data_IF_265484747466
#
_entry.id   IF_265484747466
#
_cell.length_a   1.000
_cell.length_b   1.000
_cell.length_c   1.000
_cell.angle_alpha   90.00
_cell.angle_beta   90.00
_cell.angle_gamma   90.00
#
_symmetry.space_group_name_H-M   'P 1'
#
loop_
_entity.id
_entity.type
_entity.pdbx_description
1 polymer ?
#
# COMPACT_ATOMS: atom_id res chain seq x y z
N UNK A 1 -48.26 -0.15 31.38
CA UNK A 1 -49.34 -1.91 30.69
C UNK A 1 -47.86 -2.19 30.23
N UNK A 2 -47.47 -3.61 31.00
CA UNK A 2 -46.41 -4.68 30.34
C UNK A 2 -46.85 -5.95 30.37
N UNK A 3 -46.18 -5.82 29.01
CA UNK A 3 -46.08 -7.45 28.75
C UNK A 3 -45.37 -8.12 29.32
N UNK A 4 -45.10 -9.24 29.74
CA UNK A 4 -44.19 -10.36 30.24
C UNK A 4 -44.65 -11.60 29.35
N UNK A 5 -43.71 -12.12 28.91
CA UNK A 5 -43.63 -13.40 28.00
C UNK A 5 -42.39 -14.03 28.81
N UNK A 6 -43.11 -15.36 29.08
CA UNK A 6 -41.92 -16.50 29.75
C UNK A 6 -41.43 -17.16 28.86
N UNK A 7 -41.99 -17.49 27.78
CA UNK A 7 -41.13 -18.88 26.38
C UNK A 7 -42.43 -18.20 24.79
N UNK A 8 -41.93 -18.35 23.95
CA UNK A 8 -42.50 -18.69 22.71
C UNK A 8 -41.93 -20.12 22.06
N UNK A 9 -43.09 -20.83 21.74
CA UNK A 9 -42.16 -22.37 20.85
C UNK A 9 -43.10 -22.23 19.75
N UNK A 10 -42.47 -21.84 18.67
CA UNK A 10 -42.45 -22.31 17.06
C UNK A 10 -42.39 -24.18 16.84
N UNK A 11 -43.50 -24.34 16.30
CA UNK A 11 -44.00 -25.73 15.78
C UNK A 11 -43.42 -25.62 14.01
N UNK A 12 -42.80 -26.26 13.42
CA UNK A 12 -43.00 -26.62 11.79
C UNK A 12 -43.68 -27.35 11.73
N UNK A 13 -44.52 -27.01 10.85
CA UNK A 13 -45.61 -27.87 10.11
C UNK A 13 -44.76 -29.08 9.59
N UNK A 14 -45.07 -30.00 9.61
CA UNK A 14 -45.01 -31.40 9.25
C UNK A 14 -45.80 -32.00 8.22
N UNK A 15 -46.94 -31.47 7.77
CA UNK A 15 -47.93 -32.35 7.05
C UNK A 15 -47.93 -32.58 5.68
N UNK A 16 -47.80 -33.78 5.23
CA UNK A 16 -47.58 -34.34 3.69
C UNK A 16 -48.54 -33.53 2.77
N UNK A 17 -49.29 -33.13 3.22
CA UNK A 17 -50.57 -32.21 2.00
C UNK A 17 -50.51 -30.81 1.78
N UNK A 18 -49.39 -30.57 2.23
CA UNK A 18 -48.52 -29.12 1.84
C UNK A 18 -48.05 -29.33 0.48
N UNK A 19 -47.70 -28.20 -0.31
CA UNK A 19 -47.64 -28.18 -1.56
C UNK A 19 -45.67 -27.90 -1.10
N UNK A 20 -44.80 -28.43 -2.02
CA UNK A 20 -43.33 -28.91 -2.06
C UNK A 20 -42.56 -27.37 -1.99
N UNK A 21 -43.52 -26.33 -2.22
CA UNK A 21 -42.99 -24.96 -1.65
C UNK A 21 -43.18 -23.98 -0.28
N UNK A 22 -44.48 -24.88 0.46
CA UNK A 22 -44.81 -24.12 1.68
C UNK A 22 -44.58 -24.94 2.76
N UNK A 23 -43.25 -26.07 2.46
CA UNK A 23 -42.48 -26.70 3.68
C UNK A 23 -41.39 -25.76 4.16
N UNK A 24 -41.43 -25.46 5.51
CA UNK A 24 -40.42 -24.64 6.00
C UNK A 24 -39.11 -25.08 5.61
N UNK A 25 -37.80 -24.44 4.83
CA UNK A 25 -37.33 -25.13 4.38
C UNK A 25 -36.07 -24.65 5.80
N UNK A 26 -34.71 -25.82 5.87
CA UNK A 26 -34.07 -26.29 7.18
C UNK A 26 -32.88 -25.73 6.26
N UNK A 27 -32.15 -25.08 6.51
CA UNK A 27 -30.56 -24.85 6.30
C UNK A 27 -30.45 -23.24 6.29
N UNK A 28 -28.77 -23.14 5.83
CA UNK A 28 -28.32 -22.43 5.80
C UNK A 28 -28.61 -21.15 4.72
N UNK A 29 -29.62 -21.70 3.45
CA UNK A 29 -29.57 -21.02 2.08
C UNK A 29 -30.73 -21.72 1.24
N UNK A 30 -31.82 -21.90 1.84
CA UNK A 30 -32.91 -22.83 0.70
C UNK A 30 -32.61 -21.90 -0.57
N UNK A 31 -33.07 -23.05 -1.76
CA UNK A 31 -33.28 -22.73 -3.12
C UNK A 31 -34.60 -21.06 -2.95
N UNK A 32 -35.65 -21.75 -2.56
CA UNK A 32 -36.88 -21.34 -2.66
C UNK A 32 -37.02 -19.62 -1.89
N UNK A 33 -35.81 -19.57 -0.67
CA UNK A 33 -35.69 -18.60 -0.61
C UNK A 33 -35.04 -17.64 -0.78
N UNK A 34 -35.15 -15.95 -0.98
CA UNK A 34 -34.59 -14.66 -1.23
C UNK A 34 -32.70 -14.60 -1.70
N UNK A 35 -32.17 -14.93 -2.41
CA UNK A 35 -30.47 -14.74 -2.20
C UNK A 35 -29.87 -13.40 -1.46
N UNK A 36 -29.01 -13.61 -0.79
CA UNK A 36 -28.45 -12.26 -0.08
C UNK A 36 -28.61 -11.16 -1.09
N UNK A 37 -28.29 -11.12 -2.64
CA UNK A 37 -27.95 -10.03 -3.50
C UNK A 37 -29.42 -9.70 -4.05
N UNK A 38 -31.11 -10.65 -3.49
CA UNK A 38 -32.38 -10.17 -4.05
C UNK A 38 -32.44 -9.09 -2.92
N UNK A 39 -32.37 -9.75 -1.69
CA UNK A 39 -32.33 -9.04 -0.58
C UNK A 39 -31.69 -7.41 -0.34
N UNK A 40 -30.40 -7.84 -0.73
CA UNK A 40 -29.83 -6.15 -0.96
C UNK A 40 -30.13 -4.95 -1.97
N UNK A 41 -30.66 -6.09 -2.78
CA UNK A 41 -31.31 -5.10 -4.22
C UNK A 41 -32.40 -4.87 -4.03
N UNK A 42 -33.49 -5.32 -3.14
CA UNK A 42 -34.73 -5.07 -2.41
C UNK A 42 -35.07 -4.40 -1.04
N UNK A 43 -33.93 -3.88 -0.33
CA UNK A 43 -33.97 -3.60 0.80
C UNK A 43 -35.16 -2.64 1.21
N UNK A 44 -35.60 -1.85 0.55
CA UNK A 44 -36.93 -1.11 1.14
C UNK A 44 -38.12 -1.84 1.09
N UNK A 45 -38.40 -3.44 1.12
CA UNK A 45 -39.07 -4.17 1.00
C UNK A 45 -39.02 -4.53 2.57
N UNK A 46 -37.89 -4.25 2.94
CA UNK A 46 -37.27 -4.95 4.51
C UNK A 46 -37.21 -3.82 5.67
N UNK A 47 -36.68 -2.48 5.00
CA UNK A 47 -36.92 -1.35 5.82
C UNK A 47 -38.14 -0.47 5.88
N UNK A 48 -38.04 0.01 6.86
CA UNK A 48 -39.54 1.03 7.04
C UNK A 48 -38.47 1.96 7.89
N UNK A 49 -39.75 3.48 8.06
CA UNK A 49 -38.81 4.65 8.71
C UNK A 49 -38.40 4.80 10.06
N UNK A 50 -39.04 3.18 10.81
CA UNK A 50 -39.10 3.09 12.34
C UNK A 50 -38.30 1.46 12.57
N UNK A 51 -38.11 1.20 11.31
CA UNK A 51 -37.09 0.10 11.32
C UNK A 51 -36.40 0.16 10.19
N UNK A 52 -35.24 -0.22 10.22
CA UNK A 52 -34.19 0.54 9.19
C UNK A 52 -33.66 -0.55 9.18
N UNK A 53 -32.61 -0.90 8.19
CA UNK A 53 -31.66 -2.24 8.01
C UNK A 53 -30.01 -1.60 9.07
N UNK A 54 -29.71 -2.13 9.69
CA UNK A 54 -28.61 -2.09 10.53
C UNK A 54 -27.77 -3.04 10.54
N UNK A 55 -26.25 -2.99 10.19
CA UNK A 55 -25.47 -4.01 10.38
C UNK A 55 -24.63 -4.02 11.78
N UNK A 56 -25.14 -5.46 11.77
CA UNK A 56 -24.60 -5.85 13.47
C UNK A 56 -23.29 -6.41 13.40
N UNK A 57 -22.88 -5.65 14.09
CA UNK A 57 -21.43 -6.05 14.65
C UNK A 57 -20.97 -6.68 15.93
N UNK A 58 -21.07 -8.38 15.74
CA UNK A 58 -20.86 -9.16 16.73
C UNK A 58 -22.08 -10.27 16.91
N UNK A 59 -22.49 -10.19 18.12
CA UNK A 59 -23.57 -11.18 18.59
C UNK A 59 -23.84 -12.93 18.51
N UNK A 60 -22.95 -12.81 17.46
CA UNK A 60 -22.77 -14.76 17.48
C UNK A 60 -22.57 -15.32 18.71
N UNK A 61 -23.32 -16.05 18.52
CA UNK A 61 -22.77 -17.12 19.94
C UNK A 61 -21.52 -17.73 20.07
N UNK A 62 -21.10 -17.81 21.06
CA UNK A 62 -19.40 -18.29 21.12
C UNK A 62 -19.19 -18.77 22.30
N UNK A 63 -18.21 -19.40 22.17
CA UNK A 63 -17.73 -20.01 23.59
C UNK A 63 -16.60 -19.98 24.10
N UNK A 64 -15.58 -19.55 23.04
CA UNK A 64 -14.39 -19.14 22.79
C UNK A 64 -13.87 -17.54 22.18
N UNK A 65 -13.29 -16.96 22.88
CA UNK A 65 -12.60 -15.69 21.90
C UNK A 65 -12.32 -16.01 20.47
N UNK A 66 -11.74 -17.05 19.92
CA UNK A 66 -11.18 -18.13 18.73
C UNK A 66 -12.77 -17.90 17.97
N UNK A 67 -14.05 -18.37 18.13
CA UNK A 67 -14.98 -18.15 17.50
C UNK A 67 -15.31 -17.05 16.84
N UNK A 68 -14.63 -15.82 17.34
CA UNK A 68 -15.43 -14.45 16.87
C UNK A 68 -13.47 -14.08 16.07
N UNK A 69 -12.79 -14.65 15.82
CA UNK A 69 -11.61 -14.49 15.67
C UNK A 69 -11.21 -15.01 14.02
N UNK A 70 -10.42 -14.14 13.00
CA UNK A 70 -10.17 -14.71 11.80
C UNK A 70 -8.85 -15.63 11.93
N UNK A 71 -9.47 -16.75 11.38
CA UNK A 71 -8.47 -17.90 11.91
C UNK A 71 -8.17 -18.36 12.77
N UNK A 72 -9.09 -18.68 14.08
CA UNK A 72 -8.97 -18.71 15.44
C UNK A 72 -8.37 -20.24 15.95
N UNK A 73 -9.12 -21.33 15.90
CA UNK A 73 -8.51 -22.70 15.77
C UNK A 73 -7.66 -23.49 14.80
N UNK A 74 -8.29 -22.73 13.60
CA UNK A 74 -8.14 -23.96 12.21
C UNK A 74 -7.23 -22.79 11.48
N UNK A 75 -6.78 -21.91 11.88
CA UNK A 75 -5.20 -20.71 10.90
C UNK A 75 -4.12 -20.97 11.44
N UNK A 76 -3.46 -20.84 10.49
CA UNK A 76 -1.71 -20.56 11.13
C UNK A 76 -1.22 -19.33 11.61
N UNK A 77 -2.57 -18.33 10.87
CA UNK A 77 -2.25 -17.05 12.03
C UNK A 77 -3.54 -16.12 12.58
N UNK A 78 -4.12 -16.05 13.69
CA UNK A 78 -4.98 -15.96 14.56
C UNK A 78 -4.97 -14.24 13.93
N UNK A 79 -5.67 -13.45 13.43
CA UNK A 79 -5.83 -12.27 13.34
C UNK A 79 -7.25 -11.59 14.67
N UNK A 80 -6.60 -11.55 15.71
CA UNK A 80 -7.83 -10.70 16.67
C UNK A 80 -8.83 -9.92 16.54
N UNK A 81 -9.88 -9.76 15.89
CA UNK A 81 -11.26 -9.21 15.50
C UNK A 81 -12.03 -9.01 16.33
N UNK A 82 -12.22 -10.31 17.26
CA UNK A 82 -13.52 -10.11 17.61
C UNK A 82 -12.63 -10.48 19.37
N UNK A 83 -13.66 -10.76 20.34
CA UNK A 83 -13.49 -11.43 21.95
C UNK A 83 -15.32 -12.05 21.99
N UNK A 84 -14.95 -13.15 23.02
CA UNK A 84 -16.08 -13.93 23.08
C UNK A 84 -17.10 -13.20 24.51
N UNK A 85 -17.83 -12.64 24.67
CA UNK A 85 -18.02 -12.12 26.17
C UNK A 85 -19.93 -12.27 26.52
N UNK A 86 -20.18 -12.97 27.57
CA UNK A 86 -21.26 -13.66 27.82
C UNK A 86 -22.08 -14.38 26.82
N UNK A 87 -21.08 -15.03 26.66
CA UNK A 87 -21.57 -16.47 25.42
C UNK A 87 -21.89 -15.47 24.09
N UNK A 88 -21.87 -14.29 23.48
CA UNK A 88 -21.65 -13.33 22.57
C UNK A 88 -20.32 -13.00 21.95
N UNK A 89 -20.59 -12.98 20.46
CA UNK A 89 -19.71 -12.31 20.22
C UNK A 89 -19.02 -10.73 20.31
N UNK A 90 -18.08 -9.93 20.54
CA UNK A 90 -18.35 -8.82 20.48
C UNK A 90 -16.45 -8.19 20.13
N UNK A 91 -16.85 -7.37 18.86
CA UNK A 91 -16.00 -6.86 17.95
C UNK A 91 -14.61 -6.19 18.56
N UNK A 92 -13.86 -6.24 18.29
CA UNK A 92 -12.78 -5.26 19.14
C UNK A 92 -12.43 -3.89 18.16
N UNK A 93 -12.70 -3.94 16.91
CA UNK A 93 -12.71 -2.65 16.22
C UNK A 93 -13.72 -2.39 15.42
N UNK A 94 -15.39 -2.45 15.72
CA UNK A 94 -16.43 -2.11 15.15
C UNK A 94 -16.26 -1.28 13.62
N UNK A 95 -15.48 -0.52 13.92
CA UNK A 95 -15.26 0.19 12.58
C UNK A 95 -14.64 -0.45 11.60
N UNK A 96 -13.89 -1.58 11.83
CA UNK A 96 -13.38 -2.27 10.86
C UNK A 96 -13.63 -3.88 10.68
N UNK A 97 -14.46 -4.03 11.47
CA UNK A 97 -14.44 -5.51 11.88
C UNK A 97 -15.85 -5.60 12.28
N UNK A 98 -17.16 -6.12 11.30
CA UNK A 98 -18.83 -6.61 11.72
C UNK A 98 -18.73 -7.69 11.30
N UNK A 99 -20.41 -7.83 11.18
CA UNK A 99 -20.24 -8.92 11.15
C UNK A 99 -20.47 -9.93 12.30
N UNK A 100 -21.92 -11.27 12.50
CA UNK A 100 -21.96 -11.73 13.58
C UNK A 100 -21.05 -12.47 14.35
N UNK A 101 -19.65 -12.96 14.05
CA UNK A 101 -18.65 -13.36 14.13
C UNK A 101 -17.31 -12.21 14.07
N UNK A 102 -17.37 -11.19 13.79
CA UNK A 102 -16.30 -10.18 13.81
C UNK A 102 -15.87 -10.58 12.70
N UNK A 103 -16.20 -11.45 11.48
CA UNK A 103 -14.93 -11.91 10.86
C UNK A 103 -15.36 -11.37 9.40
N UNK A 104 -15.72 -10.37 8.99
CA UNK A 104 -15.91 -9.93 8.03
C UNK A 104 -15.46 -8.19 8.47
N UNK A 105 -14.45 -7.76 7.51
CA UNK A 105 -14.22 -6.33 7.14
C UNK A 105 -15.00 -5.77 6.79
N UNK A 106 -15.57 -4.65 7.35
CA UNK A 106 -16.87 -3.43 7.38
C UNK A 106 -15.78 -2.53 6.20
N UNK A 107 -15.84 -2.32 5.21
CA UNK A 107 -16.10 -0.59 4.95
C UNK A 107 -17.30 0.26 4.97
N UNK A 108 -16.89 0.95 5.88
CA UNK A 108 -17.87 2.02 5.77
C UNK A 108 -17.68 3.28 4.74
N UNK A 109 -19.23 2.21 3.90
CA UNK A 109 -19.90 3.18 3.03
C UNK A 109 -20.52 4.39 3.58
N UNK A 110 -20.15 5.09 4.26
CA UNK A 110 -21.18 6.28 5.11
C UNK A 110 -20.97 7.23 3.65
N UNK A 111 -22.57 7.33 3.44
CA UNK A 111 -23.33 8.16 2.78
C UNK A 111 -22.53 9.87 3.18
N UNK A 112 -21.70 10.64 3.10
CA UNK A 112 -21.29 11.81 2.78
C UNK A 112 -19.87 12.19 2.05
N UNK A 113 -20.17 12.62 1.03
CA UNK A 113 -19.94 13.93 -0.33
C UNK A 113 -18.75 14.30 1.04
N UNK A 114 -17.40 14.14 0.36
CA UNK A 114 -16.11 15.11 0.71
C UNK A 114 -15.16 14.84 1.40
N UNK A 115 -14.04 14.48 1.07
CA UNK A 115 -12.76 14.03 1.56
C UNK A 115 -12.30 12.80 1.40
N UNK A 116 -10.92 12.91 -0.27
CA UNK A 116 -10.41 12.02 -0.77
C UNK A 116 -9.46 11.68 0.12
N UNK A 117 -8.98 12.04 1.54
CA UNK A 117 -8.06 12.00 2.34
C UNK A 117 -7.72 11.45 3.25
N UNK A 118 -8.68 11.14 3.95
CA UNK A 118 -8.48 10.26 5.34
C UNK A 118 -9.41 9.19 5.85
N UNK A 119 -8.59 8.29 6.28
CA UNK A 119 -9.32 6.87 6.84
C UNK A 119 -9.86 5.53 5.89
N UNK A 120 -9.97 4.79 6.37
CA UNK A 120 -10.41 3.95 5.98
C UNK A 120 -9.46 2.97 4.76
N UNK A 121 -8.24 2.69 4.55
CA UNK A 121 -7.60 1.68 4.02
C UNK A 121 -6.77 1.01 5.08
N UNK A 122 -6.77 -0.42 4.77
CA UNK A 122 -5.53 -1.77 5.65
C UNK A 122 -4.22 -1.05 5.35
N UNK A 123 -3.04 -0.44 6.43
CA UNK A 123 -2.53 -0.07 6.23
C UNK A 123 -1.77 1.15 7.44
N UNK A 124 -0.68 1.58 7.13
CA UNK A 124 -0.17 2.94 8.06
C UNK A 124 -1.26 4.08 7.54
N UNK A 125 -1.84 5.14 8.02
CA UNK A 125 -2.61 6.13 7.66
C UNK A 125 -2.02 6.90 6.42
N UNK A 126 -2.77 6.73 5.10
CA UNK A 126 -1.98 7.46 3.92
C UNK A 126 -1.54 8.40 3.94
N UNK A 127 -2.34 9.52 4.81
CA UNK A 127 -1.41 10.59 4.80
C UNK A 127 -0.13 10.47 5.40
N UNK A 128 0.60 9.76 6.19
CA UNK A 128 2.27 9.32 6.33
C UNK A 128 2.50 8.35 5.76
N UNK A 129 1.90 7.65 5.01
CA UNK A 129 2.68 7.05 3.99
C UNK A 129 2.72 7.94 2.45
N UNK A 130 1.91 8.94 2.28
CA UNK A 130 2.43 10.44 1.29
C UNK A 130 3.54 10.99 1.73
N UNK A 131 3.67 11.58 2.68
CA UNK A 131 4.63 12.59 3.46
C UNK A 131 6.08 11.57 3.69
N UNK A 132 6.09 10.23 3.49
CA UNK A 132 7.06 9.56 3.71
C UNK A 132 7.39 9.49 2.66
N UNK A 133 6.94 8.83 2.00
CA UNK A 133 6.80 8.81 -0.05
C UNK A 133 7.47 10.26 -0.51
N UNK A 134 7.09 11.74 -0.45
CA UNK A 134 7.59 12.86 -0.89
C UNK A 134 8.65 13.48 0.23
N UNK A 135 9.27 12.87 1.17
CA UNK A 135 10.32 13.03 1.80
C UNK A 135 11.16 12.41 0.94
N UNK A 136 11.22 11.23 1.21
CA UNK A 136 12.12 10.01 0.04
C UNK A 136 12.62 11.08 -1.36
N UNK A 137 11.41 11.23 -1.92
CA UNK A 137 11.90 12.25 -3.16
C UNK A 137 12.94 13.06 -3.17
N UNK A 138 12.13 13.88 -2.26
CA UNK A 138 13.02 15.32 -2.24
C UNK A 138 14.18 14.80 -1.80
N UNK A 139 14.47 13.86 -0.98
CA UNK A 139 16.21 13.57 -0.56
C UNK A 139 16.71 12.99 -1.72
N UNK A 140 16.01 12.45 -2.57
CA UNK A 140 16.75 11.67 -3.29
C UNK A 140 17.22 12.87 -4.82
N UNK A 141 16.15 13.81 -4.76
CA UNK A 141 16.71 15.42 -5.74
C UNK A 141 17.69 15.65 -5.26
N UNK A 142 17.56 15.99 -3.77
CA UNK A 142 18.83 17.41 -3.25
C UNK A 142 19.96 16.06 -3.55
N UNK A 143 20.14 15.07 -3.34
CA UNK A 143 21.45 14.14 -3.61
C UNK A 143 21.89 14.03 -4.80
N UNK A 144 21.35 13.72 -5.73
CA UNK A 144 21.33 13.74 -7.29
C UNK A 144 21.79 15.56 -8.28
N UNK A 145 20.89 16.57 -7.45
CA UNK A 145 21.67 17.85 -7.41
C UNK A 145 22.80 18.16 -6.97
N UNK A 146 23.14 17.50 -5.43
CA UNK A 146 24.40 17.98 -5.52
C UNK A 146 25.30 17.12 -5.62
N UNK A 147 25.45 16.04 -6.16
CA UNK A 147 26.63 15.23 -6.70
C UNK A 147 26.67 16.24 -8.75
N UNK A 148 25.60 16.66 -8.99
CA UNK A 148 25.95 17.31 -10.12
C UNK A 148 26.85 18.39 -10.38
N UNK A 149 26.46 19.03 -9.21
CA UNK A 149 27.09 20.51 -8.94
C UNK A 149 28.73 20.48 -8.44
N UNK A 150 28.63 19.09 -7.72
CA UNK A 150 29.91 18.85 -7.17
C UNK A 150 31.22 18.24 -8.37
N UNK A 151 30.64 17.51 -9.37
CA UNK A 151 31.04 16.90 -11.00
C UNK A 151 31.16 18.32 -11.44
N UNK A 152 30.10 19.34 -12.11
CA UNK A 152 30.43 21.02 -12.62
C UNK A 152 31.81 21.66 -11.85
N UNK A 153 31.43 21.32 -10.69
CA UNK A 153 32.55 22.37 -9.72
C UNK A 153 34.30 22.00 -10.24
N UNK A 154 33.93 20.26 -10.45
CA UNK A 154 35.73 19.75 -10.18
C UNK A 154 35.68 19.90 -11.53
N UNK A 155 35.16 19.82 -12.51
CA UNK A 155 35.39 19.80 -14.19
C UNK A 155 36.00 20.95 -14.55
N UNK A 156 34.71 21.95 -13.96
CA UNK A 156 35.34 23.55 -13.60
C UNK A 156 36.66 24.04 -13.86
N UNK A 157 37.30 23.27 -12.71
CA UNK A 157 38.89 23.56 -11.88
C UNK A 157 39.68 22.76 -13.08
N UNK A 158 39.14 21.68 -13.03
CA UNK A 158 40.41 21.24 -14.35
C UNK A 158 40.16 21.75 -15.19
N UNK A 159 39.36 22.14 -16.22
CA UNK A 159 39.50 23.12 -17.51
C UNK A 159 40.48 24.43 -16.91
N UNK A 160 40.58 25.15 -15.71
CA UNK A 160 41.03 25.66 -15.30
C UNK A 160 42.45 25.95 -15.07
N UNK A 161 42.63 24.47 -14.41
CA UNK A 161 44.09 23.80 -14.59
C UNK A 161 44.68 23.75 -15.98
N UNK A 162 44.18 22.71 -16.76
CA UNK A 162 44.52 22.61 -18.12
C UNK A 162 44.98 24.06 -18.69
N UNK A 163 43.81 25.00 -18.66
CA UNK A 163 43.90 26.17 -19.73
C UNK A 163 45.53 27.37 -19.13
N UNK A 164 45.58 26.98 -17.95
CA UNK A 164 46.68 27.78 -16.86
C UNK A 164 48.00 26.71 -17.58
N UNK A 165 48.22 25.39 -17.29
CA UNK A 165 49.33 24.28 -17.76
C UNK A 165 49.26 24.96 -19.63
N UNK A 166 48.26 24.88 -20.32
CA UNK A 166 48.68 25.79 -21.98
C UNK A 166 49.20 27.13 -22.17
N UNK A 167 48.45 28.02 -20.62
CA UNK A 167 49.16 29.18 -21.06
C UNK A 167 50.66 29.29 -20.92
N UNK A 168 51.36 28.39 -19.67
CA UNK A 168 52.73 28.20 -19.70
C UNK A 168 53.16 27.67 -20.72
N UNK A 169 52.92 26.72 -21.32
CA UNK A 169 53.28 26.12 -22.18
C UNK A 169 53.35 26.91 -23.46
N UNK A 170 52.86 27.51 -23.88
CA UNK A 170 52.63 29.12 -24.80
C UNK A 170 53.39 29.33 -24.95
N UNK A 171 53.48 30.25 -23.48
CA UNK A 171 54.55 31.48 -23.23
C UNK A 171 55.87 30.70 -23.03
N UNK A 172 55.96 29.66 -22.87
CA UNK A 172 57.55 28.83 -23.44
C UNK A 172 58.33 28.79 -24.85
N UNK A 173 56.84 28.15 -25.69
CA UNK A 173 57.08 28.61 -27.03
C UNK A 173 57.32 30.16 -27.88
N UNK A 174 56.57 30.55 -26.89
CA UNK A 174 57.23 32.14 -27.52
C UNK A 174 58.80 32.70 -27.19
N UNK A 175 58.82 32.31 -26.01
CA UNK A 175 60.52 32.66 -25.45
C UNK A 175 61.51 31.74 -26.09
N UNK A 176 61.61 30.29 -26.83
CA UNK A 176 62.39 29.88 -28.24
C UNK A 176 62.09 30.16 -29.05
N UNK A 177 61.30 30.80 -29.53
CA UNK A 177 60.80 31.72 -31.13
C UNK A 177 61.62 32.93 -31.08
N UNK A 178 61.94 33.45 -30.18
CA UNK A 178 62.99 34.18 -29.55
C UNK A 178 64.28 33.93 -29.97
N UNK A 179 64.76 32.82 -29.64
CA UNK A 179 66.22 32.70 -29.81
C UNK A 179 66.89 31.33 -31.05
N UNK A 180 65.96 31.67 -32.17
CA UNK A 180 66.55 30.57 -33.18
C UNK A 180 66.72 31.81 -34.32
N UNK A 181 67.31 32.33 -34.23
CA UNK A 181 67.86 33.38 -35.82
C UNK A 181 69.63 33.00 -35.86
N UNK A 182 69.49 31.95 -35.78
CA UNK A 182 71.32 31.30 -35.96
C UNK A 182 71.53 29.91 -36.49
N UNK A 183 71.41 29.63 -37.70
CA UNK A 183 72.13 28.07 -38.35
C UNK A 183 71.20 26.83 -38.46
N UNK A 184 70.97 26.32 -39.51
CA UNK A 184 70.38 25.07 -39.78
C UNK A 184 71.28 24.61 -39.89
N UNK A 185 71.08 23.01 -39.13
CA UNK A 185 71.58 21.43 -39.71
C UNK A 185 71.40 20.34 -38.47
N UNK A 186 70.50 19.62 -39.19
CA UNK A 186 70.55 18.26 -39.22
C UNK A 186 70.55 17.19 -37.72
N UNK A 187 68.95 16.14 -37.53
CA UNK A 187 69.01 15.23 -37.44
C UNK A 187 68.70 14.51 -36.84
N UNK A 188 67.85 13.48 -38.01
CA UNK A 188 67.24 11.93 -37.30
C UNK A 188 67.04 11.59 -36.00
N UNK A 189 65.74 11.12 -35.67
CA UNK A 189 65.71 9.47 -35.40
C UNK A 189 64.37 9.79 -34.09
N UNK A 190 63.32 9.07 -34.50
CA UNK A 190 62.52 7.78 -33.57
C UNK A 190 62.14 7.80 -32.25
N UNK A 191 60.66 7.55 -32.35
CA UNK A 191 60.03 6.36 -31.40
C UNK A 191 59.29 6.62 -30.33
N UNK A 192 57.90 6.70 -30.42
CA UNK A 192 57.06 5.57 -29.69
C UNK A 192 56.92 6.42 -27.96
N UNK A 193 55.63 6.47 -27.36
CA UNK A 193 54.93 5.89 -26.62
C UNK A 193 53.95 7.00 -25.50
N UNK A 194 52.88 6.70 -24.68
CA UNK A 194 51.80 5.83 -24.59
C UNK A 194 50.73 6.13 -24.59
N UNK A 195 49.36 5.19 -25.23
CA UNK A 195 47.64 5.04 -24.74
C UNK A 195 47.22 5.19 -23.53
N UNK A 196 46.21 5.88 -23.01
CA UNK A 196 45.59 5.89 -21.69
C UNK A 196 44.40 4.63 -21.61
N UNK A 197 44.78 3.95 -20.63
CA UNK A 197 44.09 2.58 -20.24
C UNK A 197 42.56 3.03 -19.82
N UNK A 198 41.68 2.93 -19.97
CA UNK A 198 40.01 3.41 -19.75
C UNK A 198 40.23 1.95 -19.64
N UNK A 199 39.60 1.39 -17.95
CA UNK A 199 39.36 0.44 -16.67
C UNK A 199 37.68 0.74 -16.72
N UNK A 200 37.30 0.00 -17.96
CA UNK A 200 35.61 -0.19 -16.71
C UNK A 200 35.15 -1.73 -16.80
N UNK A 201 34.73 -2.32 -15.63
CA UNK A 201 34.36 -3.14 -15.43
C UNK A 201 32.30 -3.22 -14.80
N UNK A 202 31.98 -3.70 -16.20
CA UNK A 202 30.67 -3.60 -15.59
C UNK A 202 30.71 -5.41 -15.00
N UNK A 203 30.21 -5.65 -13.62
CA UNK A 203 29.59 -6.72 -13.67
C UNK A 203 28.09 -6.44 -13.60
N UNK A 204 27.72 -7.48 -14.41
CA UNK A 204 25.92 -8.05 -14.50
C UNK A 204 25.95 -9.37 -13.84
N UNK A 205 25.95 -9.97 -12.91
CA UNK A 205 25.22 -11.40 -12.82
C UNK A 205 24.33 -10.82 -11.69
#
# INVERSE_FOLDING_TARGET
MFLKVDYIRLYQDLDNELDADNYMQVGCDPKSHPTKDWIEGHIDEYEDNDNKWEQVAGKAFCNSSDDCTIGGKLGKSALKTGKCQNARCVCTHPSSWGGPRCTTAVSRSSRSSGSYFTRNTYGPPLGLSVVLAAVVLLLSAASTYAAVVREKKRTAERKNEVKAAAELLSNDNNSVHRRIKLDPQERSRKSSGPQPKDNYRQNFV
#
